data_IF_754952337053
#
_entry.id   IF_754952337053
#
_cell.length_a   1.000
_cell.length_b   1.000
_cell.length_c   1.000
_cell.angle_alpha   90.00
_cell.angle_beta   90.00
_cell.angle_gamma   90.00
#
_symmetry.space_group_name_H-M   'P 1'
#
loop_
_entity.id
_entity.type
_entity.pdbx_description
1 polymer ?
#
# COMPACT_ATOMS: atom_id res chain seq x y z
N UNK A 1 -6.63 7.55 -22.00
CA UNK A 1 -7.05 7.31 -20.60
C UNK A 1 -4.81 6.69 -20.04
N UNK A 2 -4.37 5.77 -20.92
CA UNK A 2 -3.07 6.28 -20.55
C UNK A 2 -2.22 7.26 -20.83
N UNK A 3 -2.44 7.97 -22.02
CA UNK A 3 -1.74 9.07 -22.73
C UNK A 3 -1.27 10.06 -21.18
N UNK A 4 -2.03 9.97 -20.21
CA UNK A 4 -2.33 11.20 -18.90
C UNK A 4 -0.79 10.58 -17.87
N UNK A 5 -0.55 9.60 -18.08
CA UNK A 5 0.92 9.02 -17.24
C UNK A 5 1.91 9.13 -18.42
N UNK A 6 2.04 9.30 -19.25
CA UNK A 6 3.52 9.78 -20.47
C UNK A 6 3.75 11.15 -19.74
N UNK A 7 2.97 12.07 -19.40
CA UNK A 7 3.96 13.45 -19.37
C UNK A 7 2.92 14.17 -18.25
N UNK A 8 2.89 14.51 -17.18
CA UNK A 8 2.36 15.50 -16.66
C UNK A 8 2.88 16.55 -16.04
N UNK A 9 2.68 17.96 -16.17
CA UNK A 9 3.09 19.02 -16.14
C UNK A 9 4.83 18.79 -17.05
N UNK A 10 5.02 18.53 -17.90
CA UNK A 10 6.42 18.46 -18.39
C UNK A 10 6.90 17.48 -17.66
N UNK A 11 6.92 16.85 -16.64
CA UNK A 11 7.62 15.38 -16.01
C UNK A 11 7.10 14.33 -16.67
N UNK A 12 8.23 13.42 -16.07
CA UNK A 12 7.64 11.99 -16.16
C UNK A 12 6.67 11.97 -15.51
N UNK A 13 5.72 11.08 -15.85
CA UNK A 13 4.36 11.16 -14.68
C UNK A 13 4.65 9.86 -13.48
N UNK A 14 5.25 9.25 -13.59
CA UNK A 14 5.54 8.01 -12.86
C UNK A 14 5.94 8.34 -11.52
N UNK A 15 6.98 9.33 -11.28
CA UNK A 15 7.26 10.35 -10.40
C UNK A 15 6.16 10.76 -9.44
N UNK A 16 4.91 11.57 -9.88
CA UNK A 16 4.05 11.69 -8.96
C UNK A 16 3.02 10.48 -8.76
N UNK A 17 2.93 9.75 -9.91
CA UNK A 17 1.94 8.75 -9.10
C UNK A 17 2.58 7.71 -8.09
N UNK A 18 4.11 7.65 -7.78
CA UNK A 18 4.26 7.01 -7.22
C UNK A 18 4.43 7.36 -5.64
N UNK A 19 4.55 8.97 -5.80
CA UNK A 19 4.02 9.49 -4.36
C UNK A 19 2.61 9.33 -3.98
N UNK A 20 2.01 8.94 -4.89
CA UNK A 20 0.59 8.28 -4.20
C UNK A 20 0.47 7.18 -3.35
N UNK A 21 1.55 5.93 -3.56
CA UNK A 21 1.47 4.90 -3.35
C UNK A 21 2.10 5.25 -2.46
N UNK A 22 3.46 5.58 -2.31
CA UNK A 22 4.58 5.96 -1.17
C UNK A 22 4.13 6.39 0.11
N UNK A 23 2.87 7.52 -0.17
CA UNK A 23 2.34 7.83 1.22
C UNK A 23 0.91 7.34 1.37
N UNK A 24 0.28 6.44 0.81
CA UNK A 24 -1.01 6.08 0.56
C UNK A 24 -0.54 4.78 1.40
N UNK A 25 0.25 3.92 1.14
CA UNK A 25 0.35 2.53 1.78
C UNK A 25 0.72 2.79 2.98
N UNK A 26 1.96 3.56 3.53
CA UNK A 26 1.70 3.72 4.67
C UNK A 26 1.08 4.25 5.58
N UNK A 27 0.21 5.13 5.61
CA UNK A 27 -1.10 5.68 5.66
C UNK A 27 -2.05 4.74 5.69
N UNK A 28 -2.35 4.04 4.83
CA UNK A 28 -3.25 2.87 5.16
C UNK A 28 -2.74 1.65 5.99
N UNK A 29 -1.78 1.38 6.41
CA UNK A 29 -1.26 0.48 7.03
C UNK A 29 -1.26 0.64 8.98
N UNK A 30 -1.18 1.84 8.46
CA UNK A 30 -1.15 2.79 10.55
C UNK A 30 -2.56 2.85 10.12
N UNK A 31 -3.60 3.36 9.72
CA UNK A 31 -5.20 3.17 9.65
C UNK A 31 -5.37 1.77 10.11
N UNK A 32 -4.87 0.54 9.44
CA UNK A 32 -5.32 -0.81 9.21
C UNK A 32 -4.70 -1.02 10.48
N UNK A 33 -3.74 -0.93 11.79
CA UNK A 33 -3.11 -0.98 12.75
C UNK A 33 -4.41 -0.11 14.18
N UNK A 34 -4.76 0.46 13.71
CA UNK A 34 -5.40 1.85 14.51
C UNK A 34 -6.93 0.96 14.69
N UNK A 35 -7.71 0.81 13.07
CA UNK A 35 -9.00 0.23 13.35
C UNK A 35 -9.03 -1.74 13.65
N UNK A 36 -7.95 -2.24 13.65
CA UNK A 36 -7.54 -3.79 14.16
C UNK A 36 -7.52 -3.67 15.82
N UNK A 37 -6.85 -2.53 16.52
CA UNK A 37 -6.75 -2.55 17.85
C UNK A 37 -8.10 -1.69 18.31
N UNK A 38 -8.53 -0.38 17.94
CA UNK A 38 -9.36 0.46 18.64
C UNK A 38 -10.41 0.57 17.85
N UNK A 39 -11.46 -0.48 18.61
CA UNK A 39 -13.09 -0.16 18.33
C UNK A 39 -13.63 0.89 17.82
N UNK A 40 -12.80 2.17 19.02
CA UNK A 40 -13.40 3.47 18.10
C UNK A 40 -13.31 4.21 16.90
N UNK A 41 -11.76 3.82 16.80
CA UNK A 41 -11.15 4.07 15.49
C UNK A 41 -11.82 3.33 14.55
N UNK A 42 -12.25 1.92 14.17
CA UNK A 42 -12.81 1.03 13.81
C UNK A 42 -14.32 1.43 13.45
N UNK A 43 -15.24 2.28 14.82
CA UNK A 43 -16.71 2.65 14.08
C UNK A 43 -16.53 4.23 13.57
N UNK A 44 -16.20 4.59 13.53
CA UNK A 44 -15.68 5.92 13.10
C UNK A 44 -14.84 5.97 11.57
N UNK A 45 -14.20 5.63 11.78
CA UNK A 45 -12.88 5.91 10.34
C UNK A 45 -12.86 4.39 9.66
N UNK A 46 -13.53 3.24 9.93
CA UNK A 46 -12.68 1.86 9.21
C UNK A 46 -13.34 2.07 8.02
N UNK A 47 -14.72 2.57 6.96
CA UNK A 47 -14.80 2.88 5.92
C UNK A 47 -13.61 3.28 4.98
N UNK A 48 -13.47 4.72 6.03
CA UNK A 48 -12.27 5.82 4.91
C UNK A 48 -11.08 4.48 4.66
N UNK A 49 -10.71 4.08 5.99
CA UNK A 49 -9.33 3.43 5.75
C UNK A 49 -9.50 2.03 4.79
N UNK A 50 -10.30 1.50 4.57
CA UNK A 50 -10.43 0.74 3.60
C UNK A 50 -10.55 1.74 2.42
N UNK A 51 -10.95 2.77 2.01
CA UNK A 51 -11.33 3.37 0.54
C UNK A 51 -9.83 3.75 0.79
N UNK A 52 -8.90 4.01 1.37
CA UNK A 52 -7.81 4.67 1.80
C UNK A 52 -6.87 3.86 0.83
N UNK A 53 -6.94 2.37 1.53
CA UNK A 53 -5.95 0.95 1.31
C UNK A 53 -6.53 0.91 0.00
N UNK A 54 -7.68 0.92 -0.82
CA UNK A 54 -8.18 0.68 -1.55
C UNK A 54 -7.72 1.07 -3.01
N UNK A 55 -7.80 2.77 -2.84
CA UNK A 55 -6.79 3.85 -3.76
C UNK A 55 -5.15 3.69 -3.43
N UNK A 56 -4.43 2.98 -2.19
CA UNK A 56 -3.06 2.89 -2.18
C UNK A 56 -3.09 1.79 -3.21
N UNK A 57 -3.48 0.72 -3.11
CA UNK A 57 -3.71 -0.31 -3.52
C UNK A 57 -3.52 0.10 -5.71
N UNK A 58 -4.78 0.70 -5.76
CA UNK A 58 -4.78 1.30 -7.22
C UNK A 58 -3.38 2.11 -7.72
N UNK A 59 -2.92 2.89 -6.63
CA UNK A 59 -2.15 3.94 -6.79
C UNK A 59 -0.64 3.02 -6.82
N UNK A 60 -0.71 1.72 -6.12
CA UNK A 60 0.62 0.98 -6.63
C UNK A 60 0.65 0.57 -7.94
N UNK A 61 -0.40 0.18 -8.17
CA UNK A 61 -0.99 -0.43 -9.66
C UNK A 61 -0.26 0.58 -11.30
N UNK A 62 -1.13 1.59 -10.98
CA UNK A 62 -0.27 2.69 -11.75
C UNK A 62 1.06 3.46 -11.71
N UNK A 63 1.28 3.08 -10.39
CA UNK A 63 3.27 3.52 -10.61
C UNK A 63 3.90 1.90 -11.32
N UNK A 64 3.55 1.29 -10.90
CA UNK A 64 3.88 -0.46 -11.81
C UNK A 64 3.82 0.25 -12.77
N UNK A 65 2.78 0.22 -14.03
CA UNK A 65 2.27 0.56 -15.26
C UNK A 65 3.18 1.53 -15.54
N UNK A 66 3.15 3.16 -14.82
CA UNK A 66 3.70 3.84 -15.66
C UNK A 66 5.34 3.48 -15.46
N UNK A 67 5.66 2.88 -14.41
CA UNK A 67 6.76 2.39 -14.53
C UNK A 67 7.77 1.66 -15.71
N UNK A 68 7.12 0.81 -16.53
CA UNK A 68 7.10 -0.12 -16.72
C UNK A 68 7.19 0.59 -18.30
N UNK A 69 6.38 1.68 -18.52
CA UNK A 69 6.51 2.68 -19.49
C UNK A 69 7.56 3.28 -19.97
N UNK A 70 7.75 4.01 -18.83
CA UNK A 70 9.16 4.69 -18.81
C UNK A 70 10.28 4.45 -18.45
N UNK A 71 10.48 3.00 -18.60
CA UNK A 71 11.77 1.68 -18.49
C UNK A 71 12.14 1.35 -19.99
N UNK A 72 11.20 2.22 -21.26
CA UNK A 72 11.46 2.08 -22.42
C UNK A 72 12.49 3.48 -22.58
N UNK A 73 12.72 4.67 -22.15
CA UNK A 73 12.57 6.18 -22.46
C UNK A 73 13.74 6.37 -21.78
N UNK A 74 14.27 5.18 -20.76
CA UNK A 74 15.69 5.50 -19.55
C UNK A 74 16.68 4.51 -19.93
N UNK A 75 18.02 4.95 -19.63
CA UNK A 75 19.16 4.47 -19.55
C UNK A 75 18.92 2.87 -19.31
N UNK A 76 19.01 1.95 -19.19
CA UNK A 76 19.00 0.56 -18.62
C UNK A 76 20.51 0.58 -18.25
N UNK A 77 20.16 0.51 -16.46
CA UNK A 77 21.14 0.09 -15.68
C UNK A 77 21.08 -1.10 -14.64
N UNK A 78 21.85 -1.81 -14.24
CA UNK A 78 21.63 -2.98 -13.05
C UNK A 78 20.30 -2.01 -12.11
N UNK A 79 20.88 -1.08 -11.49
CA UNK A 79 20.34 -0.19 -10.46
C UNK A 79 18.26 -0.41 -10.78
N UNK A 80 18.39 0.46 -12.50
CA UNK A 80 17.22 0.33 -13.33
C UNK A 80 16.18 -1.13 -13.13
N UNK A 81 17.03 -2.44 -13.35
CA UNK A 81 16.45 -3.68 -13.63
C UNK A 81 16.36 -3.85 -12.52
N UNK A 82 16.89 -3.90 -11.21
CA UNK A 82 17.03 -4.59 -9.80
C UNK A 82 15.58 -3.61 -9.49
N UNK A 83 15.32 -2.54 -10.16
CA UNK A 83 13.91 -1.50 -9.67
C UNK A 83 13.02 -1.84 -9.96
N UNK A 84 12.75 -2.47 -11.30
CA UNK A 84 11.94 -2.74 -12.47
C UNK A 84 11.39 -4.08 -11.87
N UNK A 85 12.00 -5.46 -11.73
CA UNK A 85 12.04 -6.94 -10.87
C UNK A 85 11.08 -6.66 -9.33
N UNK A 86 11.23 -5.54 -8.97
CA UNK A 86 10.48 -5.36 -7.43
C UNK A 86 9.11 -4.73 -7.54
N UNK A 87 8.85 -4.40 -8.76
CA UNK A 87 7.79 -3.29 -8.63
C UNK A 87 6.49 -4.20 -8.88
N UNK A 88 6.58 -4.97 -9.57
CA UNK A 88 5.26 -6.00 -8.85
C UNK A 88 4.81 -6.19 -7.48
N UNK A 89 5.90 -6.37 -6.55
CA UNK A 89 6.00 -6.53 -5.16
C UNK A 89 5.30 -5.57 -4.40
N UNK A 90 5.04 -4.49 -5.12
CA UNK A 90 4.27 -2.85 -4.83
C UNK A 90 2.56 -3.52 -4.67
N UNK A 91 2.62 -3.80 -5.92
CA UNK A 91 0.91 -4.03 -6.18
C UNK A 91 0.80 -4.77 -4.95
N UNK A 92 1.10 -6.22 -5.43
CA UNK A 92 0.89 -7.27 -4.01
C UNK A 92 0.84 -6.46 -2.28
N UNK A 93 2.05 -5.97 -1.89
CA UNK A 93 2.02 -4.68 -1.14
C UNK A 93 0.59 -4.19 -1.00
N UNK A 94 0.33 -2.96 -1.72
CA UNK A 94 -0.79 -2.35 -1.64
C UNK A 94 -2.71 -3.37 -1.65
N UNK A 95 -1.99 -4.27 -1.90
CA UNK A 95 -3.35 -5.68 -2.01
C UNK A 95 -3.66 -6.43 -0.93
N UNK A 96 -2.27 -6.79 0.21
CA UNK A 96 -2.53 -7.19 0.79
C UNK A 96 -2.81 -6.09 2.06
N UNK A 97 -2.60 -5.16 2.31
CA UNK A 97 -2.89 -4.08 2.97
C UNK A 97 -4.63 -3.55 3.06
N UNK A 98 -5.07 -3.63 1.30
CA UNK A 98 -6.93 -3.28 0.98
C UNK A 98 -6.91 -4.67 1.89
N UNK A 99 -6.83 -5.46 1.45
CA UNK A 99 -7.32 -7.06 2.33
C UNK A 99 -7.40 -6.84 3.35
N UNK A 100 -6.03 -6.52 4.41
CA UNK A 100 -6.33 -6.53 6.07
C UNK A 100 -7.15 -5.78 6.66
N UNK A 101 -6.87 -4.41 5.37
CA UNK A 101 -8.48 -3.32 6.08
C UNK A 101 -9.57 -3.96 5.75
N UNK A 102 -10.28 -4.65 4.87
CA UNK A 102 -11.31 -4.81 4.53
C UNK A 102 -11.70 -5.67 5.53
N UNK A 103 -11.06 -6.99 5.60
CA UNK A 103 -11.09 -8.19 6.33
C UNK A 103 -11.20 -7.51 7.80
N UNK A 104 -10.73 -6.62 8.08
CA UNK A 104 -11.00 -6.37 9.88
C UNK A 104 -12.74 -5.63 9.63
N UNK A 105 -12.96 -4.71 8.80
CA UNK A 105 -14.12 -4.31 8.78
C UNK A 105 -15.27 -5.19 8.29
N UNK A 106 -15.43 -6.31 7.51
CA UNK A 106 -16.25 -7.24 7.40
C UNK A 106 -16.25 -8.22 8.39
N UNK A 107 -15.75 -8.63 8.97
CA UNK A 107 -15.45 -9.25 10.01
C UNK A 107 -16.66 -8.42 11.13
N UNK A 108 -15.55 -7.73 11.68
CA UNK A 108 -16.64 -6.18 13.00
C UNK A 108 -18.40 -5.94 12.03
N UNK A 109 -18.57 -5.84 10.54
CA UNK A 109 -20.04 -5.91 10.51
C UNK A 109 -20.33 -7.21 11.02
N UNK A 110 -20.33 -8.18 10.22
CA UNK A 110 -20.63 -10.18 10.71
C UNK A 110 -20.87 -9.96 12.15
N UNK A 111 -20.12 -9.76 12.79
CA UNK A 111 -20.31 -9.85 14.17
C UNK A 111 -21.10 -9.16 14.67
N UNK A 112 -21.57 -7.73 14.61
CA UNK A 112 -22.03 -6.74 14.86
C UNK A 112 -23.95 -7.18 14.34
N UNK A 113 -23.67 -7.54 12.82
CA UNK A 113 -25.40 -8.11 12.35
C UNK A 113 -25.91 -9.33 13.55
N UNK A 114 -24.91 -9.99 13.72
CA UNK A 114 -25.49 -11.28 14.74
C UNK A 114 -25.42 -10.71 16.47
N UNK A 115 -24.82 -10.09 16.54
CA UNK A 115 -25.30 -9.72 17.86
C UNK A 115 -26.58 -8.74 17.84
N UNK A 116 -26.56 -7.95 17.10
CA UNK A 116 -28.05 -7.81 17.05
C UNK A 116 -29.11 -8.53 16.87
N UNK A 117 -29.08 -9.18 15.75
CA UNK A 117 -30.29 -10.70 15.93
C UNK A 117 -30.32 -11.47 16.59
N UNK A 118 -29.37 -11.58 17.91
CA UNK A 118 -29.40 -12.58 19.17
C UNK A 118 -28.64 -13.92 18.82
N UNK A 119 -28.20 -14.03 17.85
CA UNK A 119 -27.70 -15.11 16.88
C UNK A 119 -26.65 -15.81 18.12
N UNK A 120 -26.47 -17.32 18.94
CA UNK A 120 -25.34 -17.75 19.18
C UNK A 120 -24.29 -18.04 18.18
N UNK A 121 -22.94 -17.69 18.93
CA UNK A 121 -21.58 -17.97 18.12
C UNK A 121 -21.21 -19.13 18.17
N UNK A 122 -20.80 -19.92 17.17
CA UNK A 122 -19.57 -21.02 16.95
C UNK A 122 -18.58 -20.45 17.55
N UNK A 123 -17.32 -21.51 18.16
CA UNK A 123 -16.21 -21.08 19.08
C UNK A 123 -15.69 -20.47 18.11
N UNK A 124 -15.21 -20.63 16.30
CA UNK A 124 -14.22 -20.46 15.52
C UNK A 124 -14.75 -18.85 15.11
N UNK A 125 -15.87 -18.35 15.61
CA UNK A 125 -16.85 -17.29 15.28
C UNK A 125 -16.32 -16.45 16.05
N UNK A 126 -16.29 -16.76 17.67
CA UNK A 126 -15.42 -15.88 18.58
C UNK A 126 -14.20 -15.31 18.37
N UNK A 127 -13.48 -16.33 17.76
CA UNK A 127 -11.87 -16.07 17.14
C UNK A 127 -11.73 -15.36 16.22
N UNK A 128 -12.42 -14.75 15.29
CA UNK A 128 -12.58 -14.59 13.70
C UNK A 128 -12.10 -13.10 14.07
N UNK A 129 -12.54 -12.52 15.21
CA UNK A 129 -12.10 -10.65 14.95
C UNK A 129 -10.67 -11.21 15.42
N UNK A 130 -9.71 -12.08 16.35
CA UNK A 130 -8.30 -11.82 16.76
C UNK A 130 -7.50 -12.63 15.61
N UNK A 131 -8.13 -13.23 14.95
CA UNK A 131 -7.03 -14.02 13.67
C UNK A 131 -7.02 -13.20 12.66
N UNK A 132 -8.46 -12.16 12.07
CA UNK A 132 -8.71 -11.38 11.28
C UNK A 132 -8.08 -10.35 11.49
N UNK A 133 -8.01 -9.76 12.90
CA UNK A 133 -6.75 -9.02 13.31
C UNK A 133 -5.21 -9.19 12.96
N UNK A 134 -4.79 -10.11 13.78
CA UNK A 134 -3.80 -10.63 13.20
C UNK A 134 -2.91 -10.51 12.19
N UNK A 135 -3.63 -11.27 11.46
CA UNK A 135 -3.66 -11.21 9.99
C UNK A 135 -3.48 -9.92 9.34
N UNK A 136 -4.35 -8.62 9.60
CA UNK A 136 -4.44 -7.55 9.31
C UNK A 136 -3.19 -6.78 9.54
N UNK A 137 -2.40 -6.93 10.58
CA UNK A 137 -1.16 -6.75 11.26
C UNK A 137 -0.16 -7.47 10.13
N UNK A 138 -0.35 -7.96 10.16
CA UNK A 138 0.88 -9.03 9.14
C UNK A 138 0.98 -8.29 7.86
N UNK A 139 -0.19 -8.25 7.39
CA UNK A 139 -0.48 -7.44 5.71
C UNK A 139 -0.31 -6.18 6.37
N UNK A 140 -0.24 -5.72 6.94
CA UNK A 140 0.58 -4.55 7.27
C UNK A 140 1.82 -3.80 7.22
N UNK A 141 2.13 -4.22 8.29
CA UNK A 141 3.67 -4.61 7.74
C UNK A 141 4.62 -5.20 6.70
N UNK A 142 3.87 -6.38 6.14
CA UNK A 142 4.52 -6.78 4.84
C UNK A 142 4.28 -5.47 3.77
N UNK A 143 3.21 -5.03 3.97
CA UNK A 143 3.33 -4.18 2.61
C UNK A 143 4.08 -2.72 2.88
N UNK A 144 4.14 -2.26 4.13
CA UNK A 144 5.22 -1.45 4.83
C UNK A 144 6.44 -1.49 3.77
N UNK A 145 7.26 -2.79 4.55
CA UNK A 145 8.41 -3.08 4.49
C UNK A 145 8.56 -3.44 3.06
N UNK A 146 7.76 -3.89 1.87
CA UNK A 146 7.97 -4.08 0.42
C UNK A 146 7.85 -2.63 -0.24
N UNK A 147 7.14 -1.68 0.42
CA UNK A 147 7.01 0.06 0.25
C UNK A 147 8.22 0.43 0.03
N UNK A 148 8.96 0.46 1.43
CA UNK A 148 10.37 0.89 1.49
C UNK A 148 11.08 0.31 0.74
N UNK A 149 11.46 -0.69 0.41
CA UNK A 149 12.28 -1.87 -0.33
C UNK A 149 12.11 -1.26 -1.65
N UNK A 150 11.34 -0.90 -2.10
CA UNK A 150 11.66 -0.70 -3.26
C UNK A 150 11.33 1.08 -4.04
N UNK A 151 10.54 2.01 -2.55
CA UNK A 151 11.09 3.21 -2.72
C UNK A 151 12.97 3.69 -2.73
N UNK A 152 13.50 2.85 -1.74
CA UNK A 152 15.29 2.47 -1.87
C UNK A 152 15.61 2.42 -3.18
N UNK A 153 15.27 0.98 -3.26
CA UNK A 153 15.30 0.51 -4.87
C UNK A 153 15.51 2.09 -6.19
N UNK A 154 14.32 2.21 -6.15
CA UNK A 154 13.81 3.36 -6.86
C UNK A 154 15.03 4.64 -6.57
N UNK A 155 15.46 5.11 -5.60
CA UNK A 155 16.12 6.44 -5.08
C UNK A 155 17.61 5.70 -5.40
N UNK A 156 18.23 4.36 -5.39
CA UNK A 156 19.48 4.42 -5.76
C UNK A 156 19.50 4.41 -7.41
N UNK A 157 18.58 3.64 -8.42
CA UNK A 157 18.13 3.89 -9.51
C UNK A 157 18.42 5.20 -10.47
N UNK A 158 17.62 5.79 -9.59
CA UNK A 158 17.79 7.89 -9.76
C UNK A 158 19.14 8.26 -9.55
N UNK A 159 19.37 7.89 -8.41
CA UNK A 159 20.16 8.96 -7.68
C UNK A 159 21.47 8.58 -7.11
N UNK A 160 21.96 7.20 -7.27
CA UNK A 160 23.63 6.04 -7.05
C UNK A 160 24.41 6.65 -7.95
N UNK A 161 24.26 7.20 -9.09
CA UNK A 161 25.67 8.08 -9.28
C UNK A 161 25.86 9.82 -9.13
N UNK A 162 24.87 9.97 -7.94
CA UNK A 162 25.10 11.27 -8.07
C UNK A 162 25.88 12.04 -7.22
N UNK A 163 26.80 12.72 -6.95
CA UNK A 163 27.72 13.00 -6.09
C UNK A 163 27.37 14.30 -5.08
N UNK A 164 26.97 13.63 -4.04
CA UNK A 164 26.33 15.02 -3.39
C UNK A 164 27.48 15.93 -2.76
N UNK A 165 27.63 17.12 -3.20
CA UNK A 165 28.57 18.02 -2.61
C UNK A 165 28.10 18.67 -1.84
N UNK A 166 28.81 18.79 -0.41
CA UNK A 166 28.49 19.18 0.81
C UNK A 166 29.17 20.90 0.23
N UNK A 167 29.00 21.50 1.32
CA UNK A 167 28.65 23.13 1.36
C UNK A 167 30.74 22.91 1.72
N UNK A 168 31.20 21.80 2.89
CA UNK A 168 32.18 21.79 3.39
C UNK A 168 33.17 21.04 2.22
N UNK A 169 33.00 21.01 1.08
CA UNK A 169 34.14 19.95 0.11
C UNK A 169 34.44 21.20 -0.73
#
# INVERSE_FOLDING_TARGET
MLALLDSLFGLPGHPLVVHLAVVLVPLAAVGTLAIAFWGAARRRIGWIVVGLAFVAFVGCFLAKESGEALQNSVKRTEAVDAHVEMADGGTVAGFAVFVGAAGVMVVDLIVRQRTARKQAALPLQKQAPMIVGVLAVLLALFGSVRIIQIGHSGAKATWGNTKIVSEKD
#
